data_IF_990794620485
#
_entry.id   IF_990794620485
#
_cell.length_a   1.000
_cell.length_b   1.000
_cell.length_c   1.000
_cell.angle_alpha   90.00
_cell.angle_beta   90.00
_cell.angle_gamma   90.00
#
_symmetry.space_group_name_H-M   'P 1'
#
loop_
_entity.id
_entity.type
_entity.pdbx_description
1 polymer ?
#
# COMPACT_ATOMS: atom_id res chain seq x y z
N UNK A 1 17.90 9.54 15.83
CA UNK A 1 19.51 8.82 15.65
C UNK A 1 20.19 10.25 17.17
N UNK A 2 19.85 11.38 17.06
CA UNK A 2 20.20 11.85 18.11
C UNK A 2 20.45 11.15 19.56
N UNK A 3 19.78 10.54 20.42
CA UNK A 3 19.68 9.75 21.04
C UNK A 3 19.85 8.37 21.32
N UNK A 4 20.72 8.28 20.26
CA UNK A 4 21.15 6.62 20.05
C UNK A 4 20.57 5.43 20.06
N UNK A 5 19.21 5.79 19.56
CA UNK A 5 18.32 4.66 19.70
C UNK A 5 18.39 4.01 17.98
N UNK A 6 19.30 3.39 17.77
CA UNK A 6 20.12 2.92 16.54
C UNK A 6 19.03 1.77 16.36
N UNK A 7 18.46 0.85 16.90
CA UNK A 7 17.80 -0.07 16.86
C UNK A 7 16.30 0.47 16.30
N UNK A 8 15.73 1.21 17.35
CA UNK A 8 14.09 1.94 16.74
C UNK A 8 14.41 2.44 15.08
N UNK A 9 15.39 3.33 15.02
CA UNK A 9 15.34 3.85 13.82
C UNK A 9 15.49 3.16 12.91
N UNK A 10 16.39 1.73 12.89
CA UNK A 10 16.61 0.43 12.14
C UNK A 10 15.22 0.23 11.46
N UNK A 11 13.96 -0.42 12.56
CA UNK A 11 13.08 -0.90 12.90
C UNK A 11 12.19 0.18 12.13
N UNK A 12 11.88 1.55 12.09
CA UNK A 12 11.18 2.23 11.09
C UNK A 12 11.33 2.22 9.66
N UNK A 13 13.15 2.35 9.34
CA UNK A 13 13.32 2.48 8.01
C UNK A 13 12.72 0.80 7.44
N UNK A 14 12.75 0.04 8.35
CA UNK A 14 12.70 -1.40 7.65
C UNK A 14 11.24 -1.09 7.51
N UNK A 15 10.29 -0.93 8.38
CA UNK A 15 8.99 -1.33 8.48
C UNK A 15 8.30 -0.01 7.52
N UNK A 16 8.91 0.95 7.08
CA UNK A 16 8.53 1.60 5.91
C UNK A 16 9.06 0.92 4.74
N UNK A 17 9.73 0.54 4.51
CA UNK A 17 10.75 -0.26 3.33
C UNK A 17 9.66 -1.20 3.23
N UNK A 18 9.31 -2.22 3.87
CA UNK A 18 8.82 -3.35 3.74
C UNK A 18 7.36 -3.26 3.33
N UNK A 19 6.36 -2.60 4.52
CA UNK A 19 5.19 -2.46 4.89
C UNK A 19 4.47 -1.34 3.67
N UNK A 20 5.16 0.35 3.75
CA UNK A 20 4.84 0.62 3.35
C UNK A 20 4.83 1.26 1.96
N UNK A 21 6.44 0.75 1.61
CA UNK A 21 7.18 1.13 0.13
C UNK A 21 6.33 -0.43 -0.62
N UNK A 22 7.15 -1.58 0.03
CA UNK A 22 7.32 -2.60 -1.19
C UNK A 22 5.70 -2.65 -1.44
N UNK A 23 4.84 -3.01 0.14
CA UNK A 23 3.76 -4.21 -0.13
C UNK A 23 2.64 -3.21 -0.80
N UNK A 24 2.38 -1.26 -0.41
CA UNK A 24 1.47 -0.61 -0.69
C UNK A 24 2.03 0.65 -1.70
N UNK A 25 3.00 0.72 -1.71
CA UNK A 25 3.25 2.26 -2.98
C UNK A 25 3.72 1.55 -4.52
N UNK A 26 4.10 0.40 -4.03
CA UNK A 26 4.79 0.08 -5.67
C UNK A 26 3.56 -0.80 -5.72
N UNK A 27 2.58 -1.76 -5.26
CA UNK A 27 1.46 -2.14 -5.98
C UNK A 27 0.56 -1.21 -6.28
N UNK A 28 0.53 0.41 -5.58
CA UNK A 28 -0.43 1.24 -5.92
C UNK A 28 0.26 1.61 -7.45
N UNK A 29 1.40 2.23 -7.48
CA UNK A 29 2.03 2.86 -8.14
C UNK A 29 1.97 1.58 -9.83
N UNK A 30 1.73 0.38 -9.46
CA UNK A 30 2.13 -0.45 -10.88
C UNK A 30 0.71 0.02 -11.53
N UNK A 31 -0.65 0.26 -10.97
CA UNK A 31 -1.75 1.08 -12.03
C UNK A 31 -0.76 2.03 -13.09
N UNK A 32 -0.35 2.81 -12.36
CA UNK A 32 -0.26 4.15 -13.37
C UNK A 32 0.98 3.96 -14.35
N UNK A 33 1.86 3.18 -13.93
CA UNK A 33 2.89 2.36 -14.42
C UNK A 33 2.65 2.03 -15.69
N UNK A 34 1.73 1.37 -15.47
CA UNK A 34 0.69 0.96 -17.01
C UNK A 34 -0.10 1.42 -17.93
N UNK A 35 -0.35 2.95 -17.17
CA UNK A 35 -1.68 3.66 -17.96
C UNK A 35 -0.80 4.11 -19.20
N UNK A 36 -2.08 4.71 -20.03
CA UNK A 36 -1.79 5.74 -21.56
C UNK A 36 -1.09 7.29 -20.71
N UNK A 37 -1.54 7.98 -19.70
CA UNK A 37 -1.28 8.71 -19.23
C UNK A 37 0.11 9.04 -18.90
N UNK A 38 1.35 9.66 -19.84
CA UNK A 38 2.68 9.93 -19.88
C UNK A 38 3.35 10.88 -18.62
N UNK A 39 1.92 11.88 -18.21
CA UNK A 39 2.49 12.56 -16.86
C UNK A 39 2.25 12.17 -15.77
N UNK A 40 1.27 11.46 -15.53
CA UNK A 40 0.92 10.82 -14.32
C UNK A 40 2.41 9.67 -14.27
N UNK A 41 2.29 8.70 -15.31
CA UNK A 41 3.60 7.96 -15.19
C UNK A 41 4.62 8.88 -15.04
N UNK A 42 5.33 9.29 -15.20
CA UNK A 42 6.67 10.63 -14.90
C UNK A 42 6.20 10.98 -13.86
N UNK A 43 5.62 11.60 -13.35
CA UNK A 43 5.02 11.63 -11.53
C UNK A 43 5.24 11.09 -11.00
N UNK A 44 4.70 9.35 -10.74
CA UNK A 44 5.11 8.28 -10.35
C UNK A 44 6.59 8.48 -10.02
N UNK A 45 7.20 7.86 -11.41
CA UNK A 45 8.45 7.43 -11.28
C UNK A 45 9.79 8.59 -10.72
N UNK A 46 8.96 9.87 -10.47
CA UNK A 46 9.47 10.97 -9.80
C UNK A 46 9.78 10.71 -8.41
N UNK A 47 8.06 10.44 -7.97
CA UNK A 47 8.27 9.76 -6.55
C UNK A 47 9.27 8.63 -5.99
N UNK A 48 8.84 7.78 -6.68
CA UNK A 48 9.03 6.63 -6.57
C UNK A 48 10.90 6.52 -6.64
N UNK A 49 11.47 7.39 -7.44
CA UNK A 49 12.97 7.32 -7.61
C UNK A 49 13.46 8.73 -6.52
N UNK A 50 12.49 9.43 -5.57
CA UNK A 50 12.95 10.52 -4.82
C UNK A 50 12.76 9.74 -3.42
N UNK A 51 12.39 8.61 -3.65
CA UNK A 51 11.72 7.89 -2.08
C UNK A 51 12.68 6.86 -1.92
N UNK A 52 13.36 5.92 -3.22
CA UNK A 52 14.32 4.98 -3.13
C UNK A 52 15.69 6.20 -2.51
N UNK A 53 15.71 7.22 -3.40
CA UNK A 53 17.03 7.94 -3.32
C UNK A 53 17.02 8.21 -1.43
N UNK A 54 16.04 8.90 -1.01
CA UNK A 54 15.87 8.75 0.56
C UNK A 54 16.20 7.86 1.44
N UNK A 55 15.80 7.00 0.63
CA UNK A 55 15.83 5.41 1.46
C UNK A 55 17.01 5.21 1.72
N UNK A 56 17.92 5.05 0.76
CA UNK A 56 19.17 4.89 0.98
C UNK A 56 19.82 5.43 1.14
N UNK A 57 19.84 7.02 1.24
CA UNK A 57 20.65 7.74 1.91
C UNK A 57 20.69 7.74 3.65
N UNK A 58 19.15 7.58 3.71
CA UNK A 58 18.61 7.22 5.32
C UNK A 58 19.41 5.86 5.94
N UNK A 59 19.66 4.65 4.81
CA UNK A 59 20.14 3.26 5.28
C UNK A 59 21.37 3.39 5.29
N UNK A 60 22.45 4.55 4.68
CA UNK A 60 23.80 4.46 4.68
C UNK A 60 24.42 4.14 5.98
N UNK A 61 24.25 4.56 7.42
CA UNK A 61 24.67 4.58 8.53
C UNK A 61 24.91 3.34 8.74
N UNK A 62 23.83 1.95 8.36
CA UNK A 62 23.40 0.67 8.65
C UNK A 62 24.71 -0.47 7.90
N UNK A 63 24.32 0.12 6.20
CA UNK A 63 24.96 -0.86 5.64
C UNK A 63 25.42 0.18 4.50
N UNK A 64 26.91 1.03 4.75
CA UNK A 64 27.34 1.54 4.45
C UNK A 64 27.73 1.39 2.73
N UNK A 65 28.40 -0.31 2.43
CA UNK A 65 28.97 -0.42 1.22
C UNK A 65 27.56 -1.12 0.11
N UNK A 66 26.48 -1.41 0.40
CA UNK A 66 25.58 -1.45 -0.72
C UNK A 66 24.80 -0.60 -1.05
N UNK A 67 24.72 0.67 0.11
CA UNK A 67 23.63 1.62 -0.12
C UNK A 67 24.67 2.52 -1.19
N UNK A 68 25.96 2.64 -1.09
CA UNK A 68 26.71 3.15 -2.02
C UNK A 68 26.77 3.05 -3.28
N UNK A 69 27.00 1.62 -3.33
CA UNK A 69 26.71 0.68 -4.84
C UNK A 69 24.99 1.20 -5.20
N UNK A 70 24.24 1.24 -4.49
CA UNK A 70 22.65 1.57 -5.03
C UNK A 70 23.35 3.35 -5.34
N UNK A 71 23.30 3.88 -4.71
CA UNK A 71 23.78 5.20 -4.85
C UNK A 71 24.05 5.58 -6.28
N UNK A 72 25.24 4.83 -6.62
CA UNK A 72 25.43 5.15 -7.70
C UNK A 72 24.95 4.68 -8.88
N UNK A 73 23.79 4.10 -9.31
CA UNK A 73 22.41 3.56 -9.88
C UNK A 73 21.75 5.43 -10.23
N UNK A 74 21.72 6.29 -9.01
CA UNK A 74 20.81 7.36 -8.89
C UNK A 74 21.70 8.69 -9.00
N UNK A 75 22.87 8.37 -8.90
CA UNK A 75 23.76 10.10 -8.85
C UNK A 75 23.89 10.66 -10.35
N UNK A 76 23.86 11.66 -10.55
CA UNK A 76 24.34 12.29 -11.84
C UNK A 76 25.89 12.42 -11.51
N UNK A 77 26.44 12.78 -13.12
CA UNK A 77 27.50 12.67 -13.35
C UNK A 77 28.78 13.46 -12.93
N UNK A 78 28.17 14.26 -11.96
CA UNK A 78 28.47 15.39 -10.97
C UNK A 78 28.04 15.48 -10.13
N UNK A 79 27.15 14.18 -9.63
CA UNK A 79 27.12 14.29 -8.11
C UNK A 79 27.51 13.63 -6.91
N UNK A 80 27.83 13.96 -5.87
CA UNK A 80 28.68 13.27 -4.86
C UNK A 80 28.51 12.10 -4.44
N UNK A 81 29.81 11.02 -3.70
CA UNK A 81 28.75 10.00 -3.27
C UNK A 81 28.29 10.10 -2.13
N UNK A 82 27.91 8.65 -1.58
CA UNK A 82 26.55 9.08 -0.76
C UNK A 82 27.01 9.80 0.51
N UNK A 83 28.64 8.77 0.98
CA UNK A 83 29.20 9.15 2.09
C UNK A 83 29.24 11.06 2.94
N UNK A 84 29.10 11.70 1.44
CA UNK A 84 29.26 13.10 1.52
C UNK A 84 28.09 14.01 1.34
N UNK A 85 27.17 13.26 0.65
CA UNK A 85 25.41 13.73 0.23
C UNK A 85 24.52 14.59 1.13
N UNK A 86 24.19 15.37 1.39
CA UNK A 86 23.10 16.06 2.41
C UNK A 86 22.50 14.52 3.06
N UNK A 87 22.66 14.98 4.20
CA UNK A 87 21.39 14.34 4.86
C UNK A 87 20.03 14.26 4.58
N UNK A 88 18.95 13.83 4.32
CA UNK A 88 17.89 13.94 3.70
C UNK A 88 16.95 14.87 4.78
N UNK A 89 16.35 15.96 4.02
CA UNK A 89 15.65 16.70 5.11
C UNK A 89 14.59 16.54 4.90
N UNK A 90 13.33 16.44 6.18
CA UNK A 90 11.91 16.26 6.14
C UNK A 90 11.37 17.57 5.63
N UNK A 91 10.37 17.51 4.41
CA UNK A 91 9.49 18.55 4.17
C UNK A 91 8.09 18.62 4.55
N UNK A 92 7.42 19.28 5.87
CA UNK A 92 6.47 19.26 6.29
C UNK A 92 5.23 19.78 5.34
N UNK A 93 5.48 20.47 4.40
CA UNK A 93 4.57 20.89 3.34
C UNK A 93 3.90 19.70 2.44
N UNK A 94 4.38 18.58 2.72
CA UNK A 94 4.00 17.56 1.67
C UNK A 94 3.36 16.31 2.70
N UNK A 95 3.01 17.13 4.06
CA UNK A 95 2.32 15.79 5.03
C UNK A 95 0.78 16.55 4.72
N UNK A 96 -0.28 15.35 4.44
CA UNK A 96 -1.42 15.81 4.41
C UNK A 96 -2.05 14.74 5.15
N UNK A 97 -2.53 15.39 6.35
CA UNK A 97 -2.93 14.46 7.36
C UNK A 97 -4.59 13.73 6.80
N UNK A 98 -5.04 14.25 5.92
CA UNK A 98 -6.71 13.57 5.37
C UNK A 98 -6.15 12.45 4.48
N UNK A 99 -5.15 12.77 3.51
CA UNK A 99 -4.40 11.53 2.58
C UNK A 99 -4.33 10.37 3.24
N UNK A 100 -3.49 10.69 4.37
CA UNK A 100 -3.03 9.51 5.75
C UNK A 100 -4.09 8.83 6.34
N UNK A 101 -5.39 9.32 6.38
CA UNK A 101 -6.06 8.82 7.45
C UNK A 101 -7.16 7.90 5.88
N UNK A 102 -6.99 9.12 5.21
CA UNK A 102 -7.55 7.84 3.80
C UNK A 102 -7.00 7.00 3.68
N UNK A 103 -6.11 6.67 3.12
CA UNK A 103 -4.80 5.91 3.34
C UNK A 103 -5.13 4.78 3.75
N UNK A 104 -4.60 4.86 5.51
CA UNK A 104 -5.10 4.33 6.34
C UNK A 104 -6.42 3.30 6.73
N UNK A 105 -7.22 3.90 5.99
CA UNK A 105 -8.83 3.40 6.14
C UNK A 105 -8.73 2.47 4.83
N UNK A 106 -7.89 2.70 3.59
CA UNK A 106 -8.01 1.87 2.36
C UNK A 106 -7.03 0.78 2.73
N UNK A 107 -6.05 0.83 3.20
CA UNK A 107 -4.96 -0.27 3.92
C UNK A 107 -6.10 -1.29 4.46
N UNK A 108 -6.77 -0.96 5.54
CA UNK A 108 -7.28 -2.04 6.59
C UNK A 108 -8.14 -2.59 5.89
N UNK A 109 -9.43 -1.89 4.85
CA UNK A 109 -10.12 -2.65 4.09
C UNK A 109 -9.91 -3.54 3.55
N UNK A 110 -8.19 -3.43 2.27
CA UNK A 110 -7.88 -4.51 1.92
C UNK A 110 -7.04 -5.58 2.51
N UNK A 111 -6.44 -5.15 3.72
CA UNK A 111 -6.28 -6.00 4.55
C UNK A 111 -7.20 -6.62 5.02
N UNK A 112 -8.44 -6.72 5.54
CA UNK A 112 -9.07 -7.26 5.96
C UNK A 112 -10.02 -7.91 4.72
N UNK A 113 -9.62 -7.99 3.19
CA UNK A 113 -10.38 -8.51 2.81
C UNK A 113 -9.16 -10.23 2.58
N UNK A 114 -7.68 -9.79 2.45
CA UNK A 114 -6.61 -10.44 2.57
C UNK A 114 -6.78 -10.84 3.11
N UNK A 115 -6.86 -10.91 4.34
CA UNK A 115 -6.76 -11.91 5.88
C UNK A 115 -7.61 -13.17 5.58
N UNK A 116 -9.06 -12.62 5.02
CA UNK A 116 -10.01 -13.44 4.37
C UNK A 116 -9.97 -14.62 3.58
N UNK A 117 -9.55 -14.26 2.61
CA UNK A 117 -8.89 -15.03 1.24
C UNK A 117 -7.44 -16.29 1.73
N UNK A 118 -7.27 -15.23 2.77
CA UNK A 118 -5.44 -15.98 3.18
C UNK A 118 -6.44 -17.22 4.38
N UNK A 119 -7.32 -17.03 5.19
CA UNK A 119 -7.99 -18.03 6.31
C UNK A 119 -8.74 -18.95 5.10
N UNK A 120 -9.47 -18.55 4.46
CA UNK A 120 -10.09 -19.78 3.24
C UNK A 120 -9.24 -20.06 2.61
N UNK A 121 -7.71 -20.00 2.55
CA UNK A 121 -7.09 -20.90 1.37
C UNK A 121 -7.44 -20.16 -0.26
N UNK A 122 -8.34 -19.31 -0.38
CA UNK A 122 -8.46 -18.58 -1.76
C UNK A 122 -7.12 -18.08 -2.41
N UNK A 123 -7.10 -18.70 -3.66
CA UNK A 123 -5.75 -18.63 -4.21
C UNK A 123 -5.27 -16.92 -4.58
N UNK A 124 -4.41 -16.29 -4.66
CA UNK A 124 -4.38 -15.13 -5.12
C UNK A 124 -4.63 -14.38 -6.19
N UNK A 125 -4.47 -15.34 -7.49
CA UNK A 125 -4.51 -15.09 -8.67
C UNK A 125 -6.38 -15.80 -8.69
N UNK A 126 -7.08 -15.82 -8.19
CA UNK A 126 -8.72 -16.14 -8.26
C UNK A 126 -9.00 -14.69 -7.66
N UNK A 127 -9.86 -14.40 -8.59
CA UNK A 127 -10.86 -13.14 -8.65
C UNK A 127 -12.28 -13.33 -7.62
N UNK A 128 -12.55 -12.62 -6.60
CA UNK A 128 -13.74 -13.11 -5.95
C UNK A 128 -14.43 -11.39 -5.40
N UNK A 129 -15.54 -11.66 -5.32
CA UNK A 129 -17.17 -10.85 -5.50
C UNK A 129 -16.88 -10.17 -4.09
N UNK A 130 -16.83 -9.01 -3.83
CA UNK A 130 -17.13 -8.44 -1.82
C UNK A 130 -18.15 -8.28 -1.99
N UNK A 131 -18.78 -8.19 -0.51
CA UNK A 131 -20.07 -7.29 -0.14
C UNK A 131 -19.72 -6.54 1.10
N UNK A 132 -20.13 -5.45 0.66
CA UNK A 132 -19.92 -4.53 1.92
C UNK A 132 -21.29 -3.60 2.61
N UNK A 133 -21.55 -3.81 3.54
CA UNK A 133 -22.66 -3.16 4.57
C UNK A 133 -21.74 -2.07 5.26
N UNK A 134 -22.96 -0.85 4.83
CA UNK A 134 -21.94 0.35 5.97
C UNK A 134 -23.35 1.29 5.58
N UNK A 135 -23.17 2.72 6.29
CA UNK A 135 -23.86 3.73 5.78
C UNK A 135 -23.35 5.06 4.45
N UNK A 136 -24.17 5.32 4.27
CA UNK A 136 -24.25 6.47 3.15
C UNK A 136 -23.23 6.97 3.23
N UNK A 137 -22.42 7.75 4.06
CA UNK A 137 -21.02 8.18 4.12
C UNK A 137 -19.65 7.39 3.40
N UNK A 138 -19.61 6.16 3.69
CA UNK A 138 -18.98 5.02 3.63
C UNK A 138 -18.92 4.53 2.07
N UNK A 139 -20.40 4.61 1.78
CA UNK A 139 -20.46 4.82 -0.01
C UNK A 139 -19.58 5.46 -0.97
N UNK A 140 -19.71 6.40 -0.61
CA UNK A 140 -19.21 7.44 -1.27
C UNK A 140 -17.66 7.56 -1.61
N UNK A 141 -17.34 6.87 -0.09
CA UNK A 141 -15.71 6.62 0.35
C UNK A 141 -15.30 5.30 -0.83
N UNK A 142 -16.16 4.46 -0.57
CA UNK A 142 -15.79 2.94 -1.54
C UNK A 142 -16.00 3.42 -2.58
N UNK A 143 -16.50 3.66 -3.20
CA UNK A 143 -17.27 4.16 -4.65
C UNK A 143 -15.62 5.19 -5.11
N UNK A 144 -15.09 6.03 -5.11
CA UNK A 144 -14.24 7.04 -5.34
C UNK A 144 -12.69 6.11 -5.47
N UNK A 145 -12.87 5.26 -4.09
CA UNK A 145 -11.59 4.58 -4.48
C UNK A 145 -11.63 2.91 -4.77
N UNK A 146 -12.94 2.64 -5.85
CA UNK A 146 -13.28 1.27 -6.18
C UNK A 146 -12.20 0.87 -6.72
N UNK A 147 -11.86 1.95 -7.82
CA UNK A 147 -10.31 1.09 -8.72
C UNK A 147 -9.16 0.31 -7.77
N UNK A 148 -8.89 1.19 -6.93
CA UNK A 148 -7.77 0.65 -5.94
C UNK A 148 -8.29 -0.46 -5.31
N UNK A 149 -9.17 -0.65 -4.54
CA UNK A 149 -9.77 -1.64 -4.07
C UNK A 149 -9.87 -2.68 -4.39
N UNK A 150 -10.57 -2.93 -5.86
CA UNK A 150 -10.81 -3.83 -6.86
C UNK A 150 -9.47 -4.51 -7.15
N UNK A 151 -8.44 -3.56 -7.36
CA UNK A 151 -7.10 -4.00 -7.88
C UNK A 151 -6.23 -4.70 -6.85
N UNK A 152 -6.08 -4.09 -5.75
CA UNK A 152 -4.82 -4.97 -4.61
C UNK A 152 -5.92 -5.51 -4.25
N UNK A 153 -7.25 -5.59 -3.52
CA UNK A 153 -7.82 -6.87 -3.38
C UNK A 153 -8.08 -8.07 -4.14
N UNK A 154 -7.98 -8.08 -5.27
CA UNK A 154 -8.25 -8.76 -6.61
C UNK A 154 -9.31 -9.30 -6.63
N UNK A 155 -10.52 -8.15 -7.04
CA UNK A 155 -12.05 -8.24 -7.00
C UNK A 155 -12.53 -8.62 -8.47
N UNK A 156 -13.05 -9.52 -8.37
CA UNK A 156 -13.91 -9.70 -10.15
C UNK A 156 -14.72 -8.57 -9.94
N UNK A 157 -16.04 -8.56 -9.05
CA UNK A 157 -16.54 -7.30 -8.70
C UNK A 157 -16.93 -6.65 -7.15
N UNK A 158 -17.88 -5.87 -6.78
CA UNK A 158 -18.41 -5.22 -5.78
C UNK A 158 -19.74 -5.11 -5.34
N UNK A 159 -20.18 -4.82 -4.10
CA UNK A 159 -21.65 -4.66 -4.34
C UNK A 159 -21.52 -3.61 -2.91
N UNK A 160 -21.69 -2.30 -2.70
CA UNK A 160 -21.72 -1.34 -1.30
C UNK A 160 -23.22 -1.29 -1.28
N UNK A 161 -23.65 -0.68 0.29
CA UNK A 161 -24.74 0.04 0.46
C UNK A 161 -25.07 -0.24 1.84
N UNK A 162 -26.17 0.23 2.69
CA UNK A 162 -26.56 -0.16 3.93
C UNK A 162 -27.69 -1.32 3.88
N UNK A 163 -27.70 -1.66 2.52
CA UNK A 163 -29.33 -2.85 2.69
C UNK A 163 -28.52 -3.70 1.94
N UNK A 164 -27.54 -3.82 2.25
CA UNK A 164 -26.69 -5.06 1.64
C UNK A 164 -27.11 -6.36 2.98
N UNK A 165 -27.27 -7.58 1.95
CA UNK A 165 -27.73 -8.80 2.92
C UNK A 165 -26.50 -9.74 2.97
N UNK A 166 -25.92 -10.26 4.32
CA UNK A 166 -25.11 -10.95 4.28
C UNK A 166 -25.02 -12.58 3.46
N UNK A 167 -24.44 -12.81 2.50
CA UNK A 167 -24.35 -13.77 1.34
C UNK A 167 -25.26 -15.12 2.20
N UNK A 168 -25.45 -15.95 1.90
CA UNK A 168 -25.26 -17.39 2.61
C UNK A 168 -24.04 -18.01 2.52
N UNK A 169 -23.38 -18.59 3.33
CA UNK A 169 -22.07 -19.41 3.12
C UNK A 169 -21.12 -18.14 2.64
N UNK A 170 -20.56 -17.59 3.30
CA UNK A 170 -20.36 -15.92 3.18
C UNK A 170 -18.78 -16.33 4.49
N UNK A 171 -17.70 -15.47 4.68
CA UNK A 171 -16.95 -15.41 5.38
C UNK A 171 -16.97 -13.81 5.49
N UNK A 172 -16.94 -13.45 6.73
CA UNK A 172 -17.21 -11.81 7.44
C UNK A 172 -15.95 -11.46 8.11
N UNK A 173 -16.16 -9.92 7.93
CA UNK A 173 -15.07 -9.36 8.73
C UNK A 173 -15.85 -7.82 8.72
N UNK A 174 -14.78 -7.48 9.94
CA UNK A 174 -15.89 -5.60 10.24
C UNK A 174 -14.37 -5.18 10.67
N UNK A 175 -14.46 -3.77 9.41
CA UNK A 175 -13.56 -2.71 9.58
C UNK A 175 -13.94 -1.70 9.33
N UNK A 176 -13.76 -1.01 10.37
CA UNK A 176 -14.06 0.75 10.33
C UNK A 176 -15.86 0.72 10.54
N UNK A 177 -16.54 0.08 11.40
CA UNK A 177 -17.75 -0.12 11.19
C UNK A 177 -18.66 -0.77 9.57
N UNK A 178 -18.00 -1.10 9.08
CA UNK A 178 -18.14 -1.89 7.60
C UNK A 178 -18.61 -3.26 8.04
N UNK A 179 -19.54 -3.73 7.78
CA UNK A 179 -19.20 -5.53 7.23
C UNK A 179 -18.89 -5.94 5.98
N UNK A 180 -17.74 -6.65 5.97
CA UNK A 180 -17.29 -6.67 4.74
C UNK A 180 -17.64 -8.39 4.34
N UNK A 181 -18.42 -9.14 3.80
CA UNK A 181 -18.96 -10.79 3.13
C UNK A 181 -18.21 -10.80 2.07
N UNK A 182 -17.27 -11.61 1.75
CA UNK A 182 -16.87 -12.58 0.70
C UNK A 182 -17.88 -14.36 0.46
N UNK A 183 -18.50 -14.11 -0.59
CA UNK A 183 -19.23 -15.62 -0.67
C UNK A 183 -18.06 -16.49 -1.08
N UNK A 184 -18.54 -17.81 -0.64
CA UNK A 184 -17.72 -19.05 -0.71
C UNK A 184 -18.32 -19.55 -1.93
N UNK A 185 -17.53 -20.14 -2.48
CA UNK A 185 -18.14 -21.38 -3.90
C UNK A 185 -17.77 -22.68 -2.91
N UNK A 186 -19.04 -23.46 -3.24
CA UNK A 186 -19.10 -24.94 -2.49
C UNK A 186 -17.61 -25.72 -2.92
N UNK A 187 -17.36 -24.96 -3.94
CA UNK A 187 -15.82 -26.04 -4.63
C UNK A 187 -14.74 -25.66 -2.85
N UNK A 188 -15.02 -24.97 -2.22
CA UNK A 188 -13.89 -24.15 -1.48
C UNK A 188 -14.53 -24.86 -0.04
N UNK A 189 -15.10 -25.44 0.24
CA UNK A 189 -15.58 -26.22 1.60
C UNK A 189 -14.91 -27.67 1.55
N UNK A 190 -14.70 -28.71 0.45
CA UNK A 190 -14.60 -30.15 0.59
C UNK A 190 -12.91 -29.97 0.48
N UNK A 191 -12.14 -28.95 1.70
CA UNK A 191 -11.16 -29.41 2.56
C UNK A 191 -10.67 -30.13 3.06
#
# INVERSE_FOLDING_TARGET
MERFHFNEAAKVLYDYIWNDFCDWYIEIAKTRFYSEDIDSKMMTYSICISSIRKTVALLHPYTPFITEELWSFFKGKNSNDLIISEWPKENKDLIDEEVINTMGELKDIISSVRAIRSRMNISPSKKISLYIKCDEAQVDFIDQNSKLIMSLAKLESYSVGSSIQKPSQSAASVVHGMELYIPLELSLIHI
#
